data_IF_766527252147
#
_entry.id   IF_766527252147
#
_cell.length_a   1.000
_cell.length_b   1.000
_cell.length_c   1.000
_cell.angle_alpha   90.00
_cell.angle_beta   90.00
_cell.angle_gamma   90.00
#
_symmetry.space_group_name_H-M   'P 1'
#
loop_
_entity.id
_entity.type
_entity.pdbx_description
1 polymer ?
#
# COMPACT_ATOMS: atom_id res chain seq x y z
N UNK A 1 16.59 -16.79 -8.18
CA UNK A 1 16.82 -16.02 -7.00
C UNK A 1 15.14 -16.57 -6.45
N UNK A 2 14.64 -17.11 -5.47
CA UNK A 2 12.87 -16.75 -5.04
C UNK A 2 13.17 -15.38 -4.35
N UNK A 3 11.83 -14.47 -5.30
CA UNK A 3 12.20 -13.06 -4.51
C UNK A 3 10.84 -13.59 -4.02
N UNK A 4 11.72 -12.90 -2.14
CA UNK A 4 10.72 -13.34 -1.55
C UNK A 4 9.59 -12.26 -1.53
N UNK A 5 8.51 -12.54 -1.39
CA UNK A 5 7.71 -11.46 -1.62
C UNK A 5 7.33 -10.47 -0.36
N UNK A 6 7.85 -9.21 -0.30
CA UNK A 6 7.76 -8.65 1.08
C UNK A 6 6.40 -8.14 0.80
N UNK A 7 5.66 -7.94 2.52
CA UNK A 7 4.60 -7.35 2.31
C UNK A 7 4.64 -6.13 3.80
N UNK A 8 4.42 -4.71 2.87
CA UNK A 8 4.80 -3.49 3.51
C UNK A 8 3.39 -3.00 3.63
N UNK A 9 3.48 -2.31 4.54
CA UNK A 9 2.35 -1.16 4.69
C UNK A 9 2.04 0.12 4.56
N UNK A 10 1.22 0.76 3.74
CA UNK A 10 1.33 2.14 2.92
C UNK A 10 2.37 3.38 3.59
N UNK A 11 2.45 3.10 4.64
CA UNK A 11 3.90 3.94 5.15
C UNK A 11 5.47 3.67 4.96
N UNK A 12 5.28 2.26 5.03
CA UNK A 12 6.50 1.64 4.52
C UNK A 12 7.05 1.67 2.86
N UNK A 13 5.67 1.63 2.04
CA UNK A 13 5.93 2.06 0.54
C UNK A 13 6.12 3.16 0.33
N UNK A 14 5.28 4.32 0.83
CA UNK A 14 5.71 5.62 0.79
C UNK A 14 7.13 6.46 1.28
N UNK A 15 7.91 4.87 1.98
CA UNK A 15 9.37 5.68 2.09
C UNK A 15 10.30 4.86 1.26
N UNK A 16 9.51 3.96 0.36
CA UNK A 16 10.51 2.79 -0.47
C UNK A 16 10.17 4.32 -1.90
N UNK A 17 8.86 4.56 -1.94
CA UNK A 17 8.87 5.39 -3.31
C UNK A 17 9.42 6.55 -3.04
N UNK A 18 9.95 7.20 -1.69
CA UNK A 18 10.78 8.63 -1.70
C UNK A 18 12.44 8.03 -1.89
N UNK A 19 12.63 7.10 -1.21
CA UNK A 19 14.17 6.56 -1.83
C UNK A 19 14.53 6.87 -3.34
N UNK A 20 13.64 5.93 -4.16
CA UNK A 20 13.47 5.98 -5.57
C UNK A 20 12.98 7.14 -6.44
N UNK A 21 12.60 7.85 -5.96
CA UNK A 21 11.76 9.17 -6.44
C UNK A 21 12.01 10.44 -6.04
N UNK A 22 12.68 10.18 -4.63
CA UNK A 22 13.13 12.00 -3.88
C UNK A 22 12.21 12.32 -4.02
N UNK A 23 10.66 12.09 -3.84
CA UNK A 23 9.74 12.78 -3.65
C UNK A 23 8.64 12.10 -2.30
N UNK A 24 8.80 12.77 -1.20
CA UNK A 24 8.32 12.34 0.30
C UNK A 24 6.75 12.11 0.15
N UNK A 25 6.41 10.32 0.10
CA UNK A 25 4.89 9.98 0.32
C UNK A 25 4.46 9.68 1.78
N UNK A 26 3.50 10.27 1.81
CA UNK A 26 2.99 9.88 3.22
C UNK A 26 1.82 8.70 3.03
N UNK A 27 1.78 7.06 3.87
CA UNK A 27 0.87 6.57 3.62
C UNK A 27 -0.73 6.82 3.35
N UNK A 28 -1.00 8.10 3.79
CA UNK A 28 -2.26 8.65 3.58
C UNK A 28 -2.38 8.87 1.99
N UNK A 29 -1.30 9.04 1.66
CA UNK A 29 -1.10 9.46 -0.22
C UNK A 29 -1.22 7.95 -1.22
N UNK A 30 0.04 7.16 -0.35
CA UNK A 30 -0.19 6.01 -1.48
C UNK A 30 -1.76 5.43 -1.14
N UNK A 31 -2.48 5.53 0.20
CA UNK A 31 -3.75 4.80 -0.15
C UNK A 31 -4.72 5.83 -0.65
N UNK A 32 -4.44 6.88 -1.38
CA UNK A 32 -4.87 7.34 -2.23
C UNK A 32 -4.66 6.94 -3.58
N UNK A 33 -3.52 6.64 -3.85
CA UNK A 33 -3.20 6.34 -5.28
C UNK A 33 -3.78 4.59 -5.19
N UNK A 34 -3.67 4.27 -4.39
CA UNK A 34 -4.10 2.32 -4.21
C UNK A 34 -5.65 2.52 -4.57
N UNK A 35 -6.47 3.51 -3.98
CA UNK A 35 -7.73 3.60 -4.35
C UNK A 35 -7.95 3.78 -5.86
N UNK A 36 -7.09 4.91 -6.16
CA UNK A 36 -7.45 5.53 -7.84
C UNK A 36 -6.91 4.46 -9.00
N UNK A 37 -5.71 4.01 -8.46
CA UNK A 37 -5.44 2.32 -9.34
C UNK A 37 -6.45 1.03 -9.22
N UNK A 38 -7.76 1.22 -8.46
CA UNK A 38 -8.80 0.18 -8.28
C UNK A 38 -8.05 -1.21 -7.18
N UNK A 39 -7.21 -0.80 -6.56
CA UNK A 39 -6.58 -2.06 -5.93
C UNK A 39 -7.25 -1.87 -4.66
N UNK A 40 -7.60 -0.76 -3.87
CA UNK A 40 -8.85 -0.79 -2.96
C UNK A 40 -9.42 -0.04 -3.00
N UNK A 41 -10.28 -0.08 -1.63
CA UNK A 41 -11.76 0.62 -1.38
C UNK A 41 -12.02 0.88 0.07
N UNK A 42 -12.58 1.86 0.29
CA UNK A 42 -12.86 2.54 1.52
C UNK A 42 -14.05 2.02 2.35
N UNK A 43 -14.46 1.32 2.98
CA UNK A 43 -15.50 0.41 3.47
C UNK A 43 -15.51 1.41 4.60
N UNK A 44 -16.51 1.99 5.14
CA UNK A 44 -17.00 2.85 6.10
C UNK A 44 -15.12 3.50 6.82
N UNK A 45 -14.63 3.27 7.94
CA UNK A 45 -13.40 3.56 8.38
C UNK A 45 -12.16 2.64 7.80
N UNK A 46 -12.52 1.76 6.98
CA UNK A 46 -11.65 0.91 7.10
C UNK A 46 -11.44 0.63 5.41
N UNK A 47 -9.40 0.32 5.22
CA UNK A 47 -9.00 0.02 3.84
C UNK A 47 -9.22 -1.14 3.65
N UNK A 48 -10.20 -1.70 2.62
CA UNK A 48 -10.40 -2.97 2.05
C UNK A 48 -9.44 -3.69 0.66
N UNK A 49 -8.52 -4.16 0.14
CA UNK A 49 -8.87 -4.63 -0.78
C UNK A 49 -10.06 -5.16 -1.85
N UNK A 50 -9.90 -4.28 -3.59
CA UNK A 50 -10.42 -5.21 -4.27
C UNK A 50 -10.48 -6.34 -4.60
N UNK A 51 -11.14 -6.84 -5.65
CA UNK A 51 -10.77 -7.99 -6.48
C UNK A 51 -9.17 -8.06 -6.86
N UNK A 52 -9.36 -7.18 -7.33
CA UNK A 52 -7.70 -6.86 -8.18
C UNK A 52 -7.05 -6.45 -6.86
N UNK A 53 -7.15 -6.22 -5.97
CA UNK A 53 -6.02 -5.62 -4.76
C UNK A 53 -5.73 -7.06 -3.98
N UNK A 54 -6.67 -7.66 -3.93
CA UNK A 54 -6.03 -9.16 -3.01
C UNK A 54 -5.42 -9.99 -3.57
N UNK A 55 -5.02 -10.05 -4.91
CA UNK A 55 -3.90 -10.73 -5.42
C UNK A 55 -2.47 -10.25 -4.89
N UNK A 56 -2.19 -8.81 -4.57
CA UNK A 56 -1.55 -8.33 -4.60
C UNK A 56 -1.03 -7.67 -2.89
N UNK A 57 -2.10 -8.05 -1.85
CA UNK A 57 -2.24 -7.85 -0.65
C UNK A 57 -2.37 -9.25 0.54
N UNK A 58 -2.02 -8.87 1.52
CA UNK A 58 -2.50 -9.89 2.72
C UNK A 58 -2.93 -8.71 3.89
N UNK A 59 -3.62 -9.70 4.61
CA UNK A 59 -4.65 -8.98 5.75
C UNK A 59 -3.80 -9.83 7.20
N UNK A 60 -3.28 -8.72 8.09
CA UNK A 60 -2.43 -9.63 9.03
C UNK A 60 -3.17 -8.78 10.36
N UNK A 61 -2.97 -9.16 11.63
CA UNK A 61 -3.52 -8.36 12.87
C UNK A 61 -2.54 -8.07 13.28
N UNK A 62 -2.87 -6.47 13.37
CA UNK A 62 -2.04 -5.52 13.66
C UNK A 62 -2.30 -5.01 15.01
N UNK A 63 -1.15 -4.32 16.29
CA UNK A 63 -1.43 -3.96 17.70
C UNK A 63 -0.68 -2.94 17.35
N UNK A 64 -1.79 -1.80 17.87
CA UNK A 64 -1.12 -0.64 17.79
C UNK A 64 -0.30 -0.04 19.37
N UNK A 65 0.42 0.85 18.77
CA UNK A 65 0.94 1.47 20.53
C UNK A 65 -0.14 1.73 21.53
N UNK A 66 -1.05 2.12 20.91
CA UNK A 66 -2.19 2.56 22.45
C UNK A 66 -2.96 1.09 22.75
N UNK A 67 -2.71 0.00 22.52
CA UNK A 67 -3.33 -1.34 22.50
C UNK A 67 -4.24 -1.53 21.52
N UNK A 68 -4.57 -0.66 21.11
CA UNK A 68 -5.76 -1.05 19.72
C UNK A 68 -5.22 -1.76 18.57
N UNK A 69 -6.03 -2.99 18.67
CA UNK A 69 -5.81 -4.04 17.87
C UNK A 69 -6.97 -4.22 16.78
N UNK A 70 -6.64 -4.48 15.54
CA UNK A 70 -7.05 -4.61 14.56
C UNK A 70 -6.93 -5.79 13.12
N UNK A 71 -6.92 -5.26 11.94
CA UNK A 71 -6.24 -6.02 11.30
C UNK A 71 -5.95 -4.74 10.27
N UNK A 72 -4.58 -4.98 9.52
CA UNK A 72 -4.09 -4.24 8.45
C UNK A 72 -3.55 -4.55 7.21
N UNK A 73 -4.03 -4.62 5.82
CA UNK A 73 -3.88 -4.61 4.81
C UNK A 73 -1.90 -4.04 4.55
N UNK A 74 -1.45 -5.13 4.28
CA UNK A 74 -0.28 -5.05 3.72
C UNK A 74 -0.21 -5.47 1.83
N UNK A 75 0.89 -5.29 1.36
CA UNK A 75 0.72 -5.12 -0.26
C UNK A 75 2.38 -5.58 -0.30
N UNK A 76 1.98 -6.57 -1.35
CA UNK A 76 3.74 -6.83 -2.42
C UNK A 76 4.25 -6.11 -2.61
N UNK A 77 5.73 -5.50 -2.51
CA UNK A 77 6.12 -4.63 -3.22
C UNK A 77 6.39 -4.02 -4.75
N UNK A 78 5.44 -5.37 -5.37
CA UNK A 78 4.97 -5.14 -6.61
C UNK A 78 4.46 -3.57 -7.15
N UNK A 79 3.67 -3.67 -5.95
CA UNK A 79 2.41 -2.65 -6.34
C UNK A 79 3.14 -1.38 -6.17
N UNK A 80 4.66 -1.04 -5.82
CA UNK A 80 5.82 -0.04 -6.24
C UNK A 80 5.18 0.78 -7.52
N UNK A 81 5.91 -0.70 -8.36
CA UNK A 81 6.00 -0.35 -10.00
C UNK A 81 4.44 0.39 -10.41
N UNK A 82 3.30 -0.06 -10.11
CA UNK A 82 2.24 0.39 -10.43
C UNK A 82 1.70 1.52 -9.91
N UNK A 83 2.41 1.95 -8.60
CA UNK A 83 2.20 3.30 -8.07
C UNK A 83 2.93 4.22 -8.42
N UNK A 84 4.39 3.90 -8.54
CA UNK A 84 5.62 4.40 -9.68
C UNK A 84 5.00 5.64 -11.54
N UNK A 85 4.42 4.25 -11.75
CA UNK A 85 3.86 4.50 -13.33
C UNK A 85 2.66 4.82 -13.23
N UNK A 86 1.95 4.89 -12.59
CA UNK A 86 0.35 5.95 -12.15
C UNK A 86 1.20 7.83 -11.77
N UNK A 87 2.30 7.73 -11.19
CA UNK A 87 2.70 8.76 -10.96
C UNK A 87 3.28 9.48 -11.89
N UNK A 88 3.90 8.95 -12.43
CA UNK A 88 4.50 9.27 -13.47
C UNK A 88 3.59 9.56 -14.95
N UNK A 89 2.64 9.12 -14.76
CA UNK A 89 1.78 9.22 -16.41
C UNK A 89 0.41 10.48 -16.21
N UNK A 90 0.46 10.64 -14.55
CA UNK A 90 -0.23 12.18 -14.10
C UNK A 90 0.19 13.38 -14.38
N UNK A 91 2.23 13.69 -14.58
CA UNK A 91 2.53 14.17 -14.70
C UNK A 91 3.09 14.92 -16.33
#
# INVERSE_FOLDING_TARGET
MRVETQFLTPTEIGRELEKLTSKKMSGMQVNRILQEIKLQRKVANVWEPTILGRGLSIILPYTGKNNYSGFQVKWSTDVIGLIKYHIESDA
#
